data_IF_293401504653
#
_entry.id   IF_293401504653
#
_cell.length_a   1.000
_cell.length_b   1.000
_cell.length_c   1.000
_cell.angle_alpha   90.00
_cell.angle_beta   90.00
_cell.angle_gamma   90.00
#
_symmetry.space_group_name_H-M   'P 1'
#
loop_
_entity.id
_entity.type
_entity.pdbx_description
1 polymer ?
#
# COMPACT_ATOMS: atom_id res chain seq x y z
N UNK A 1 8.12 51.35 -7.15
CA UNK A 1 9.04 51.62 -7.10
C UNK A 1 9.65 50.40 -6.78
N UNK A 2 10.58 49.43 -7.30
CA UNK A 2 11.52 48.21 -7.18
C UNK A 2 11.24 47.36 -6.39
N UNK A 3 10.95 46.09 -7.00
CA UNK A 3 11.59 44.95 -7.29
C UNK A 3 12.17 44.07 -5.78
N UNK A 4 11.71 43.01 -5.60
CA UNK A 4 13.01 42.03 -5.63
C UNK A 4 12.38 40.28 -5.58
N UNK A 5 12.92 39.95 -6.63
CA UNK A 5 12.61 38.52 -6.53
C UNK A 5 13.31 37.52 -5.77
N UNK A 6 12.83 36.76 -5.21
CA UNK A 6 13.59 35.67 -4.20
C UNK A 6 13.21 34.26 -4.79
N UNK A 7 13.74 33.67 -5.57
CA UNK A 7 13.66 32.07 -6.19
C UNK A 7 13.79 31.29 -4.65
N UNK A 8 12.61 30.77 -4.01
CA UNK A 8 12.55 29.90 -3.14
C UNK A 8 12.75 28.73 -3.75
N UNK A 9 13.43 28.04 -3.32
CA UNK A 9 13.63 26.56 -3.85
C UNK A 9 12.62 25.48 -3.46
N UNK A 10 12.21 24.47 -4.07
CA UNK A 10 11.02 23.66 -4.20
C UNK A 10 11.36 22.88 -2.77
N UNK A 11 10.25 22.94 -1.64
CA UNK A 11 10.54 22.93 0.02
C UNK A 11 10.07 20.75 0.16
N UNK A 12 11.03 20.64 0.17
CA UNK A 12 11.68 19.00 0.89
C UNK A 12 10.67 17.91 1.61
N UNK A 13 9.54 18.76 1.33
CA UNK A 13 8.54 18.23 2.45
C UNK A 13 7.24 17.79 1.79
N UNK A 14 7.26 17.53 0.24
CA UNK A 14 5.93 17.37 -0.82
C UNK A 14 5.53 16.23 -0.83
N UNK A 15 6.21 14.96 -1.15
CA UNK A 15 6.32 13.75 -1.87
C UNK A 15 5.49 13.06 -0.43
N UNK A 16 5.99 13.33 0.24
CA UNK A 16 5.41 12.36 1.61
C UNK A 16 3.76 12.99 1.75
N UNK A 17 3.44 14.03 1.69
CA UNK A 17 3.05 15.04 1.82
C UNK A 17 1.28 14.30 0.78
N UNK A 18 1.96 14.20 -0.55
CA UNK A 18 1.54 13.51 -1.67
C UNK A 18 0.58 12.70 -1.73
N UNK A 19 1.00 11.90 -0.78
CA UNK A 19 0.83 10.12 -0.82
C UNK A 19 0.10 9.78 0.63
N UNK A 20 0.18 11.33 1.48
CA UNK A 20 -1.11 11.08 2.57
C UNK A 20 -1.71 12.12 2.19
N UNK A 21 -1.93 12.73 1.25
CA UNK A 21 -3.15 13.55 0.79
C UNK A 21 -3.73 12.46 -0.28
N UNK A 22 -3.46 11.63 -1.17
CA UNK A 22 -3.58 10.62 -2.13
C UNK A 22 -4.28 9.55 -0.72
N UNK A 23 -3.96 9.10 -0.03
CA UNK A 23 -4.31 8.64 0.97
C UNK A 23 -5.68 9.20 1.67
N UNK A 24 -5.65 10.42 1.96
CA UNK A 24 -7.05 10.88 2.53
C UNK A 24 -8.12 11.15 1.66
N UNK A 25 -7.99 11.54 0.39
CA UNK A 25 -8.69 11.80 -1.04
C UNK A 25 -9.05 10.25 -1.50
N UNK A 26 -8.53 9.30 -1.14
CA UNK A 26 -8.83 8.12 -1.64
C UNK A 26 -9.60 7.64 -0.14
N UNK A 27 -9.28 7.49 1.62
CA UNK A 27 -10.56 7.34 2.49
C UNK A 27 -11.22 8.22 2.17
N UNK A 28 -11.70 10.01 1.93
CA UNK A 28 -12.97 10.52 1.93
C UNK A 28 -13.67 10.25 1.15
N UNK A 29 -12.82 9.98 -0.52
CA UNK A 29 -13.72 9.30 -1.58
C UNK A 29 -14.43 8.06 -1.36
N UNK A 30 -14.31 7.26 -0.48
CA UNK A 30 -14.78 6.08 0.13
C UNK A 30 -16.34 5.92 0.84
N UNK A 31 -15.73 7.11 2.27
CA UNK A 31 -16.68 7.40 3.42
C UNK A 31 -17.71 7.98 3.24
N UNK A 32 -18.36 8.28 1.88
CA UNK A 32 -19.84 9.29 1.57
C UNK A 32 -20.81 7.73 1.28
N UNK A 33 -20.67 6.48 1.06
CA UNK A 33 -21.59 5.42 0.62
C UNK A 33 -21.68 4.25 1.65
N UNK A 34 -20.86 3.97 2.39
CA UNK A 34 -20.71 2.82 3.45
C UNK A 34 -20.32 3.02 4.90
N UNK A 35 -20.94 3.07 5.72
CA UNK A 35 -20.68 3.35 7.11
C UNK A 35 -19.60 2.73 7.71
N UNK A 36 -19.40 2.10 6.94
CA UNK A 36 -17.88 1.11 7.57
C UNK A 36 -17.15 1.20 7.29
N UNK A 37 -15.70 1.48 7.92
CA UNK A 37 -14.15 1.05 7.25
C UNK A 37 -13.25 -0.02 8.16
N UNK A 38 -12.36 -0.22 7.22
CA UNK A 38 -11.54 -1.34 7.78
C UNK A 38 -10.27 -0.98 7.86
N UNK A 39 -9.63 -0.45 9.10
CA UNK A 39 -8.13 0.06 9.15
C UNK A 39 -7.39 -1.03 9.96
N UNK A 40 -6.12 -1.28 9.44
CA UNK A 40 -5.11 -2.25 9.78
C UNK A 40 -3.79 -2.02 10.09
N UNK A 41 -3.72 -2.45 11.04
CA UNK A 41 -2.32 -1.74 11.46
C UNK A 41 -1.35 -2.73 11.73
N UNK A 42 -0.49 -3.26 10.73
CA UNK A 42 0.55 -4.47 11.12
C UNK A 42 2.02 -4.11 12.27
N UNK A 43 1.98 -3.08 12.54
CA UNK A 43 3.02 -2.76 13.91
C UNK A 43 2.19 -3.01 14.77
N UNK A 44 1.04 -3.23 14.66
CA UNK A 44 0.67 -4.21 16.27
C UNK A 44 -0.22 -5.09 15.89
N UNK A 45 -0.41 -5.47 14.34
CA UNK A 45 -1.19 -6.87 14.39
C UNK A 45 -2.58 -6.56 14.87
N UNK A 46 -3.12 -5.86 14.52
CA UNK A 46 -4.84 -5.29 14.63
C UNK A 46 -5.47 -4.68 13.63
N UNK A 47 -6.96 -5.11 13.24
CA UNK A 47 -7.67 -4.53 12.80
C UNK A 47 -8.87 -3.98 13.40
N UNK A 48 -8.91 -2.85 12.90
CA UNK A 48 -9.94 -2.15 13.55
C UNK A 48 -11.16 -1.68 12.53
N UNK A 49 -12.45 -2.37 13.27
CA UNK A 49 -13.15 -1.86 12.14
C UNK A 49 -14.11 -0.75 13.02
N UNK A 50 -14.49 0.58 12.04
CA UNK A 50 -15.20 1.26 12.25
C UNK A 50 -16.79 1.42 11.62
N UNK A 51 -17.25 2.13 12.23
CA UNK A 51 -18.91 2.34 11.91
C UNK A 51 -19.28 3.73 12.42
N UNK A 52 -19.62 4.80 11.51
CA UNK A 52 -19.83 5.84 11.64
C UNK A 52 -18.42 6.48 12.23
N UNK A 53 -17.56 6.43 11.68
CA UNK A 53 -16.22 7.24 12.40
C UNK A 53 -15.63 6.50 14.09
N UNK A 54 -16.62 5.57 14.61
CA UNK A 54 -16.36 4.72 15.82
C UNK A 54 -15.44 3.32 15.63
N UNK A 55 -14.75 3.21 16.38
CA UNK A 55 -14.08 1.80 16.31
C UNK A 55 -15.53 1.11 17.27
N UNK A 56 -16.10 -0.18 16.37
CA UNK A 56 -16.97 -0.51 17.03
C UNK A 56 -16.66 -2.70 17.04
N UNK A 57 -15.11 -2.73 16.86
CA UNK A 57 -14.65 -4.07 16.69
C UNK A 57 -12.97 -3.85 16.80
N UNK A 58 -12.27 -4.70 17.46
CA UNK A 58 -11.31 -4.53 17.39
C UNK A 58 -10.63 -6.55 16.98
N UNK A 59 -9.55 -6.81 16.41
CA UNK A 59 -9.63 -8.09 15.78
C UNK A 59 -7.60 -8.22 15.93
N UNK A 60 -6.81 -9.30 16.40
CA UNK A 60 -6.12 -9.79 16.28
C UNK A 60 -5.44 -9.94 14.51
N UNK A 61 -4.50 -9.84 14.20
CA UNK A 61 -4.15 -10.28 12.73
C UNK A 61 -2.93 -10.87 12.18
N UNK A 62 -2.77 -11.54 11.12
CA UNK A 62 -1.34 -11.94 10.78
C UNK A 62 -1.10 -10.85 9.25
N UNK A 63 0.13 -10.64 9.09
CA UNK A 63 1.12 -9.66 7.96
C UNK A 63 1.05 -10.72 7.06
N UNK A 64 2.24 -10.32 5.85
CA UNK A 64 2.47 -10.76 4.96
C UNK A 64 3.96 -10.62 5.42
N UNK A 65 5.12 -12.28 4.79
CA UNK A 65 6.18 -11.78 5.40
C UNK A 65 6.87 -11.08 4.92
N UNK A 66 8.19 -11.25 5.12
CA UNK A 66 9.25 -9.81 4.25
C UNK A 66 9.32 -10.42 2.87
N UNK A 67 9.59 -11.24 2.58
CA UNK A 67 9.59 -11.87 0.77
C UNK A 67 8.63 -11.59 0.14
N UNK A 68 7.31 -11.43 1.15
CA UNK A 68 5.58 -11.65 0.54
C UNK A 68 4.63 -10.62 1.21
N UNK A 69 5.36 -9.32 1.36
CA UNK A 69 4.77 -8.54 2.61
C UNK A 69 2.84 -7.94 1.86
N UNK A 70 2.71 -8.23 2.52
CA UNK A 70 0.67 -7.05 2.71
C UNK A 70 1.03 -6.23 1.97
N UNK A 71 0.26 -5.91 1.09
CA UNK A 71 -0.13 -4.67 0.17
C UNK A 71 -0.47 -3.45 1.20
N UNK A 72 0.41 -2.44 1.46
CA UNK A 72 0.04 -0.98 2.67
C UNK A 72 -0.52 -0.36 0.76
N UNK A 73 -1.57 0.74 1.50
CA UNK A 73 -2.54 1.22 0.98
C UNK A 73 -3.98 1.52 1.15
N UNK A 74 -4.39 2.06 0.13
CA UNK A 74 -6.18 1.95 0.37
C UNK A 74 -6.38 1.40 -0.65
N UNK A 75 -7.45 0.47 -0.06
CA UNK A 75 -8.14 -0.60 -0.66
C UNK A 75 -9.54 -0.99 -0.43
N UNK A 76 -10.16 -1.58 -1.15
CA UNK A 76 -11.79 -1.83 -0.98
C UNK A 76 -11.85 -3.19 -1.22
N UNK A 77 -13.02 -3.98 -0.14
CA UNK A 77 -13.37 -5.54 -0.42
C UNK A 77 -14.63 -5.27 -1.76
N UNK A 78 -13.95 -5.76 -2.50
CA UNK A 78 -15.01 -6.24 -4.34
C UNK A 78 -15.46 -7.53 -4.26
N UNK A 79 -14.87 -8.71 -3.31
CA UNK A 79 -15.52 -9.23 -3.31
C UNK A 79 -15.63 -10.20 -1.76
N UNK A 80 -17.07 -10.88 -1.88
CA UNK A 80 -16.88 -11.72 -0.90
C UNK A 80 -17.54 -13.11 -0.95
N UNK A 81 -16.97 -14.46 -0.17
CA UNK A 81 -17.19 -15.64 -0.88
C UNK A 81 -17.12 -16.53 0.43
N UNK A 82 -17.65 -17.92 0.58
CA UNK A 82 -16.71 -18.89 1.49
C UNK A 82 -15.79 -19.95 0.60
N UNK A 83 -14.73 -19.30 1.06
CA UNK A 83 -13.63 -20.39 0.59
C UNK A 83 -13.51 -21.42 1.56
N UNK A 84 -12.88 -22.41 0.72
CA UNK A 84 -12.52 -23.57 1.32
C UNK A 84 -11.93 -23.70 2.57
N UNK A 85 -11.48 -24.72 3.12
CA UNK A 85 -10.81 -25.05 4.71
C UNK A 85 -9.29 -24.09 4.60
N UNK A 86 -8.75 -24.04 3.72
CA UNK A 86 -7.02 -23.41 4.15
C UNK A 86 -7.46 -22.16 4.38
N UNK A 87 -8.34 -21.15 3.36
CA UNK A 87 -9.12 -19.97 4.16
C UNK A 87 -9.55 -19.80 4.88
N UNK A 88 -10.06 -20.84 6.08
CA UNK A 88 -11.17 -20.38 7.53
C UNK A 88 -12.23 -20.34 7.52
N UNK A 89 -12.72 -20.40 5.86
CA UNK A 89 -14.16 -20.77 5.34
C UNK A 89 -15.06 -19.33 4.90
N UNK A 90 -14.07 -18.05 4.72
CA UNK A 90 -14.35 -16.79 4.72
C UNK A 90 -13.30 -15.55 4.09
N UNK A 91 -14.22 -15.42 2.63
CA UNK A 91 -13.12 -14.53 2.29
C UNK A 91 -13.76 -13.26 1.97
N UNK A 92 -12.53 -12.47 1.65
CA UNK A 92 -13.11 -10.46 1.54
C UNK A 92 -11.65 -10.54 0.60
N UNK A 93 -12.04 -10.48 -0.24
CA UNK A 93 -10.81 -9.74 -1.57
C UNK A 93 -10.87 -8.41 -1.76
N UNK A 94 -10.00 -7.95 -2.15
CA UNK A 94 -9.17 -6.75 -2.34
C UNK A 94 -8.79 -6.12 -3.18
N UNK A 95 -9.11 -5.01 -3.85
CA UNK A 95 -8.98 -4.59 -5.03
C UNK A 95 -7.55 -4.32 -5.25
N UNK A 96 -6.44 -5.31 -5.40
CA UNK A 96 -5.24 -4.64 -5.28
C UNK A 96 -4.47 -5.06 -7.06
N UNK A 97 -3.96 -4.23 -7.44
CA UNK A 97 -3.47 -4.28 -9.03
C UNK A 97 -2.63 -5.05 -9.41
N UNK A 98 -1.61 -5.94 -8.40
CA UNK A 98 -0.61 -6.61 -8.66
C UNK A 98 -1.00 -8.35 -8.54
N UNK A 99 -1.96 -8.31 -7.67
CA UNK A 99 -2.41 -9.54 -7.36
C UNK A 99 -3.50 -9.85 -6.81
N UNK A 100 -4.03 -11.22 -5.64
CA UNK A 100 -4.88 -11.43 -5.63
C UNK A 100 -4.53 -11.70 -3.86
N UNK A 101 -5.42 -10.50 -3.04
CA UNK A 101 -4.86 -9.96 -2.07
C UNK A 101 -6.28 -10.22 -0.91
N UNK A 102 -6.67 -10.69 -0.07
CA UNK A 102 -7.67 -10.64 1.01
C UNK A 102 -7.62 -10.16 2.57
N UNK A 103 -8.57 -10.57 2.79
CA UNK A 103 -8.93 -10.88 4.48
C UNK A 103 -9.56 -11.96 5.25
N UNK A 104 -8.67 -13.09 5.54
CA UNK A 104 -9.35 -14.19 5.14
C UNK A 104 -8.68 -15.30 6.51
N UNK A 105 -9.32 -16.35 7.15
CA UNK A 105 -9.47 -17.00 8.08
C UNK A 105 -8.29 -18.21 7.91
N UNK A 106 -7.80 -19.26 8.81
CA UNK A 106 -6.67 -19.60 9.10
C UNK A 106 -6.50 -21.06 9.30
N UNK A 107 -6.08 -21.91 9.06
CA UNK A 107 -5.87 -23.15 9.65
C UNK A 107 -4.56 -23.41 10.19
N UNK A 108 -3.70 -22.00 10.82
CA UNK A 108 -2.79 -22.11 11.45
C UNK A 108 -3.05 -20.47 12.48
N UNK A 109 -3.73 -20.91 13.39
CA UNK A 109 -4.21 -20.08 14.43
C UNK A 109 -3.11 -19.14 15.25
N UNK A 110 -1.81 -19.84 15.06
CA UNK A 110 -0.43 -19.55 15.62
C UNK A 110 0.07 -18.67 15.09
N UNK A 111 -0.36 -18.32 13.89
CA UNK A 111 0.12 -17.28 12.87
C UNK A 111 -0.26 -16.23 13.13
N UNK A 112 -1.57 -15.90 14.01
CA UNK A 112 -1.78 -14.54 13.94
C UNK A 112 -1.17 -13.98 15.28
N UNK A 113 -0.86 -12.67 15.21
CA UNK A 113 0.30 -11.70 15.64
C UNK A 113 1.51 -11.93 15.49
N UNK A 114 1.87 -12.05 14.10
CA UNK A 114 2.98 -12.62 13.42
C UNK A 114 2.68 -12.05 11.83
N UNK A 115 4.54 -11.65 11.38
CA UNK A 115 4.59 -11.90 9.80
C UNK A 115 4.71 -13.35 9.31
N UNK A 116 3.48 -13.85 8.73
CA UNK A 116 3.43 -15.50 8.55
C UNK A 116 2.70 -15.74 7.15
N UNK A 117 2.24 -14.89 6.66
CA UNK A 117 1.52 -14.93 5.19
C UNK A 117 2.01 -14.79 3.73
N UNK A 118 1.45 -14.88 2.85
CA UNK A 118 1.75 -14.68 1.56
C UNK A 118 1.50 -13.06 1.03
N UNK A 119 1.12 -12.43 2.16
CA UNK A 119 0.71 -10.98 1.70
C UNK A 119 -0.83 -11.07 2.24
N UNK A 120 -1.61 -11.67 2.05
CA UNK A 120 -3.00 -12.04 2.66
C UNK A 120 -3.20 -11.33 4.00
N UNK A 121 -4.38 -11.07 4.62
CA UNK A 121 -4.46 -10.81 5.81
C UNK A 121 -5.33 -11.92 6.94
N UNK A 122 -4.42 -12.34 7.71
CA UNK A 122 -5.28 -13.67 8.07
C UNK A 122 -5.83 -13.27 9.44
N UNK A 123 -6.58 -13.46 9.40
CA UNK A 123 -7.76 -13.91 11.01
C UNK A 123 -8.10 -14.92 11.85
N UNK A 124 -8.50 -14.96 12.73
CA UNK A 124 -8.97 -16.60 13.38
C UNK A 124 -10.65 -16.85 12.71
N UNK A 125 -10.84 -18.06 12.67
CA UNK A 125 -11.72 -18.10 11.60
C UNK A 125 -13.03 -17.72 12.26
N UNK A 126 -13.74 -17.54 13.56
CA UNK A 126 -14.20 -17.32 14.27
C UNK A 126 -14.60 -15.76 13.87
N UNK A 127 -13.37 -15.16 13.91
CA UNK A 127 -13.10 -13.23 13.58
C UNK A 127 -13.78 -12.99 12.37
N UNK A 128 -13.37 -13.61 11.44
CA UNK A 128 -12.90 -13.29 9.84
C UNK A 128 -14.56 -13.89 9.30
N UNK A 129 -15.26 -15.02 10.00
CA UNK A 129 -16.82 -15.20 10.25
C UNK A 129 -17.55 -14.21 10.41
N UNK A 130 -17.18 -13.13 11.64
CA UNK A 130 -18.13 -12.13 12.01
C UNK A 130 -17.88 -10.97 11.12
N UNK A 131 -16.35 -10.34 10.80
CA UNK A 131 -16.32 -9.58 10.23
C UNK A 131 -16.87 -9.50 8.90
N UNK A 132 -17.18 -10.99 7.98
CA UNK A 132 -17.49 -10.83 6.81
C UNK A 132 -19.14 -10.69 6.99
N UNK A 133 -19.80 -11.12 8.32
CA UNK A 133 -21.52 -10.39 7.96
C UNK A 133 -21.73 -8.86 8.78
N UNK A 134 -20.57 -8.59 9.21
CA UNK A 134 -20.92 -6.74 9.19
C UNK A 134 -20.38 -6.23 8.37
N UNK A 135 -19.56 -5.95 7.29
CA UNK A 135 -19.10 -5.50 6.12
C UNK A 135 -19.85 -5.80 5.13
N UNK A 136 -19.88 -4.61 3.88
CA UNK A 136 -20.78 -5.41 3.05
C UNK A 136 -19.43 -5.11 2.14
N UNK A 137 -19.94 -5.39 0.59
CA UNK A 137 -19.04 -4.87 -0.75
C UNK A 137 -18.69 -3.72 -0.88
N UNK A 138 -17.99 -3.20 -1.37
CA UNK A 138 -17.18 -1.40 -1.29
C UNK A 138 -16.71 -0.84 0.14
N UNK A 139 -16.62 -1.86 1.38
CA UNK A 139 -15.82 -1.79 2.88
C UNK A 139 -14.38 -0.86 2.16
N UNK A 140 -14.15 0.07 2.63
CA UNK A 140 -12.83 0.67 2.53
C UNK A 140 -12.00 0.01 3.42
N UNK A 141 -10.77 -0.10 3.03
CA UNK A 141 -9.64 -0.88 3.49
C UNK A 141 -8.08 -0.09 3.37
N UNK A 142 -8.09 0.25 4.80
CA UNK A 142 -6.61 1.16 4.66
C UNK A 142 -5.59 0.08 5.46
N UNK A 143 -4.72 -0.23 4.73
CA UNK A 143 -3.26 -1.45 5.20
C UNK A 143 -1.91 -0.52 5.41
N UNK A 144 -2.00 -0.10 6.51
CA UNK A 144 -0.43 0.43 7.12
C UNK A 144 0.67 -0.04 7.75
N UNK A 145 1.53 0.84 8.49
CA UNK A 145 2.70 0.24 8.89
C UNK A 145 3.53 -1.16 8.68
N UNK A 146 2.73 -2.04 7.81
CA UNK A 146 3.74 -3.02 7.57
C UNK A 146 5.36 -2.52 7.76
N UNK A 147 6.23 -3.99 7.74
CA UNK A 147 7.31 -4.02 7.75
C UNK A 147 8.29 -2.77 6.83
N UNK A 148 7.26 -2.41 5.80
CA UNK A 148 7.77 -1.61 4.49
C UNK A 148 6.34 -0.57 4.09
N UNK A 149 6.36 -0.23 5.29
CA UNK A 149 5.64 1.94 5.06
C UNK A 149 6.47 1.98 3.41
N UNK A 150 6.05 2.59 2.45
CA UNK A 150 6.18 2.33 1.08
C UNK A 150 7.85 2.64 0.93
N UNK A 151 8.58 3.43 1.84
CA UNK A 151 10.35 3.50 2.08
C UNK A 151 10.87 2.65 2.92
N UNK A 152 9.84 2.71 4.15
CA UNK A 152 10.56 1.85 5.38
C UNK A 152 11.54 2.55 5.72
N UNK A 153 11.96 2.57 6.80
CA UNK A 153 13.73 2.91 6.91
C UNK A 153 15.09 1.94 6.30
N UNK A 154 14.66 0.97 5.63
CA UNK A 154 15.42 0.30 4.56
C UNK A 154 15.25 -0.19 3.60
N UNK A 155 14.87 0.47 2.33
CA UNK A 155 14.03 -0.10 1.09
C UNK A 155 14.67 -0.65 0.39
N UNK A 156 14.09 -1.91 0.20
CA UNK A 156 14.71 -3.23 -0.95
C UNK A 156 15.07 -2.39 -2.53
N UNK A 157 15.94 -2.83 -2.86
CA UNK A 157 16.18 -2.40 -3.93
C UNK A 157 15.51 -3.20 -4.94
N UNK A 158 14.70 -2.04 -5.68
CA UNK A 158 13.59 -2.54 -7.07
C UNK A 158 14.14 -2.89 -8.52
N UNK A 159 13.53 -4.07 -8.86
CA UNK A 159 13.88 -4.61 -10.36
C UNK A 159 12.97 -4.68 -10.70
N UNK A 160 12.82 -4.80 -12.24
CA UNK A 160 12.03 -5.25 -12.80
C UNK A 160 11.21 -6.52 -13.33
N UNK A 161 10.20 -6.36 -12.74
CA UNK A 161 9.19 -7.53 -12.34
C UNK A 161 9.18 -7.55 -11.07
N UNK A 162 9.17 -6.85 -10.58
CA UNK A 162 8.54 -6.71 -8.98
C UNK A 162 7.87 -6.12 -9.08
N UNK A 163 6.64 -6.24 -7.75
CA UNK A 163 5.62 -5.54 -7.35
C UNK A 163 5.03 -5.27 -6.46
N UNK A 164 4.77 -4.44 -5.78
CA UNK A 164 4.11 -4.15 -4.54
C UNK A 164 3.37 -2.45 -4.33
N UNK A 165 3.69 -2.13 -3.61
CA UNK A 165 3.17 -1.00 -2.63
C UNK A 165 4.10 0.33 -2.64
N UNK A 166 5.23 0.02 -2.60
CA UNK A 166 6.03 0.45 -3.32
C UNK A 166 7.12 0.73 -4.75
N UNK A 167 6.76 0.06 -5.66
CA UNK A 167 6.72 0.36 -7.11
C UNK A 167 5.78 1.18 -7.29
N UNK A 168 4.45 1.22 -6.76
CA UNK A 168 2.86 1.51 -7.11
C UNK A 168 3.51 2.92 -6.46
N UNK A 169 3.78 3.61 -5.48
CA UNK A 169 4.51 4.47 -5.10
C UNK A 169 5.12 5.62 -6.43
N UNK A 170 6.24 4.71 -6.70
CA UNK A 170 7.32 4.97 -7.72
C UNK A 170 6.45 5.80 -9.05
N UNK A 171 5.88 4.43 -9.29
CA UNK A 171 4.63 5.32 -10.70
C UNK A 171 3.94 6.43 -10.30
N UNK A 172 3.69 6.48 -9.34
CA UNK A 172 2.18 7.62 -8.67
C UNK A 172 3.78 8.70 -9.00
N UNK A 173 5.00 8.89 -8.21
CA UNK A 173 5.43 9.77 -8.32
C UNK A 173 6.31 10.17 -9.77
N UNK A 174 6.69 9.34 -10.69
CA UNK A 174 7.02 9.41 -12.12
C UNK A 174 5.70 9.79 -12.77
N UNK A 175 4.73 9.48 -12.47
CA UNK A 175 3.18 10.09 -13.16
C UNK A 175 3.40 11.54 -12.72
N UNK A 176 3.18 12.18 -11.50
CA UNK A 176 3.28 13.28 -10.76
C UNK A 176 4.66 14.39 -11.63
N UNK A 177 5.60 13.50 -12.25
CA UNK A 177 6.74 14.10 -12.93
C UNK A 177 6.59 14.30 -14.73
N UNK A 178 5.42 13.84 -14.90
CA UNK A 178 5.27 13.62 -16.38
C UNK A 178 6.37 12.41 -17.07
N UNK A 179 6.96 11.78 -16.17
CA UNK A 179 7.72 10.77 -16.56
C UNK A 179 7.39 9.65 -16.92
N UNK A 180 6.15 9.74 -16.46
CA UNK A 180 5.30 7.97 -16.61
C UNK A 180 4.36 8.18 -16.86
N UNK A 181 3.02 7.31 -18.40
CA UNK A 181 2.19 7.04 -19.07
C UNK A 181 1.14 6.34 -18.63
N UNK A 182 1.99 5.12 -18.05
CA UNK A 182 1.35 3.62 -17.79
C UNK A 182 0.49 3.77 -16.64
N UNK A 183 -0.26 2.61 -16.55
CA UNK A 183 -1.76 2.43 -15.62
C UNK A 183 -0.82 2.81 -14.08
N UNK A 184 -1.06 2.71 -12.85
CA UNK A 184 -0.65 3.00 -11.71
C UNK A 184 -1.02 1.11 -11.09
N UNK A 185 -0.18 0.12 -11.57
CA UNK A 185 -0.67 -1.25 -11.37
C UNK A 185 0.31 -1.70 -10.16
N UNK A 186 1.25 -1.30 -9.91
CA UNK A 186 2.51 -1.86 -8.66
C UNK A 186 2.98 -2.87 -9.23
N UNK A 187 3.15 -2.75 -10.73
CA UNK A 187 4.13 -3.89 -11.39
C UNK A 187 5.74 -2.99 -12.49
N UNK A 188 6.54 -3.07 -11.53
CA UNK A 188 7.68 -2.92 -12.60
C UNK A 188 8.09 -3.33 -14.13
N UNK A 189 7.44 -2.91 -14.84
CA UNK A 189 6.79 -3.02 -16.47
C UNK A 189 7.93 -2.56 -17.48
N UNK A 190 8.23 -2.64 -18.73
CA UNK A 190 9.11 -1.60 -19.25
C UNK A 190 8.70 -0.54 -19.57
N UNK A 191 7.24 -0.18 -19.49
CA UNK A 191 7.10 1.86 -19.67
C UNK A 191 7.63 2.43 -18.17
N UNK A 192 7.67 1.49 -17.10
CA UNK A 192 7.91 2.15 -16.32
C UNK A 192 9.82 2.04 -15.89
N UNK A 193 10.03 0.82 -16.67
CA UNK A 193 11.84 1.17 -16.72
C UNK A 193 12.21 2.28 -17.92
N UNK A 194 11.27 2.59 -19.16
CA UNK A 194 12.07 3.66 -19.68
C UNK A 194 11.38 5.17 -19.01
N UNK A 195 10.65 5.49 -17.88
CA UNK A 195 10.54 6.31 -17.22
C UNK A 195 11.43 6.62 -16.19
N UNK A 196 12.39 5.34 -15.50
CA UNK A 196 13.15 5.59 -14.44
C UNK A 196 14.54 5.59 -15.31
N UNK A 197 15.36 4.99 -16.62
CA UNK A 197 15.96 5.56 -17.49
C UNK A 197 16.13 6.85 -17.83
N UNK A 198 14.69 7.75 -17.91
CA UNK A 198 14.68 8.83 -17.99
C UNK A 198 14.78 10.13 -16.48
N UNK A 199 14.52 9.54 -15.74
CA UNK A 199 14.57 10.12 -14.43
C UNK A 199 16.26 10.22 -13.64
N UNK A 200 16.80 8.73 -14.24
CA UNK A 200 18.38 8.90 -13.88
C UNK A 200 18.98 9.58 -14.84
N UNK A 201 18.73 9.75 -16.08
CA UNK A 201 19.36 10.71 -17.07
C UNK A 201 19.25 12.40 -16.78
N UNK A 202 18.10 12.74 -16.27
CA UNK A 202 17.50 14.01 -15.52
C UNK A 202 18.68 14.88 -14.46
N UNK A 203 18.81 13.56 -14.22
CA UNK A 203 19.75 13.25 -12.59
C UNK A 203 21.06 13.45 -12.75
N UNK A 204 21.39 13.18 -14.36
CA UNK A 204 23.16 12.92 -14.46
C UNK A 204 23.83 11.78 -13.62
N UNK A 205 22.82 10.81 -13.81
CA UNK A 205 23.51 9.15 -13.58
C UNK A 205 23.18 8.78 -14.71
N UNK A 206 24.30 7.57 -15.14
CA UNK A 206 24.42 6.37 -15.70
C UNK A 206 22.99 5.46 -15.56
N UNK A 207 22.33 5.21 -16.66
CA UNK A 207 20.94 4.49 -16.97
C UNK A 207 21.46 2.94 -16.24
N UNK A 208 20.15 2.61 -15.23
CA UNK A 208 20.49 1.28 -14.99
C UNK A 208 19.21 0.55 -14.77
N UNK A 209 19.29 -0.68 -14.30
CA UNK A 209 17.79 -1.45 -14.19
C UNK A 209 16.81 -1.22 -12.59
N UNK A 210 17.74 -0.95 -11.86
CA UNK A 210 18.21 -1.12 -10.27
C UNK A 210 17.23 0.47 -9.71
N UNK A 211 15.91 0.23 -9.32
CA UNK A 211 15.92 1.23 -8.32
C UNK A 211 16.21 1.19 -7.09
N UNK A 212 17.41 1.82 -7.14
CA UNK A 212 18.40 1.95 -5.84
C UNK A 212 18.19 3.16 -4.74
N UNK A 213 19.25 3.30 -3.75
CA UNK A 213 19.17 4.26 -3.16
C UNK A 213 19.40 5.72 -4.27
N UNK A 214 20.13 5.56 -4.44
CA UNK A 214 20.36 6.71 -4.81
C UNK A 214 19.57 6.62 -6.65
N UNK A 215 18.58 6.29 -7.05
CA UNK A 215 17.70 6.19 -7.69
C UNK A 215 16.31 7.10 -7.42
N UNK A 216 16.25 6.57 -5.85
CA UNK A 216 14.82 6.89 -4.94
C UNK A 216 15.14 8.53 -4.65
N UNK A 217 16.66 8.86 -4.30
CA UNK A 217 16.97 10.26 -3.88
C UNK A 217 16.70 10.91 -5.32
N UNK A 218 17.01 10.22 -6.26
CA UNK A 218 17.22 11.55 -7.54
C UNK A 218 15.50 11.80 -8.16
N UNK A 219 14.74 10.60 -7.82
CA UNK A 219 12.83 10.88 -7.19
C UNK A 219 12.21 11.82 -6.53
N UNK A 220 13.50 12.12 -5.82
CA UNK A 220 12.72 13.07 -4.54
C UNK A 220 12.16 11.99 -2.92
N UNK A 221 12.66 10.81 -3.22
CA UNK A 221 11.87 9.79 -2.20
C UNK A 221 13.38 10.20 -0.94
N UNK A 222 13.25 10.63 0.25
CA UNK A 222 14.24 10.81 0.88
C UNK A 222 13.53 9.53 1.99
N UNK A 223 15.06 9.28 2.60
CA UNK A 223 15.27 8.19 3.54
C UNK A 223 15.48 9.40 4.98
N UNK A 224 14.40 9.61 6.01
CA UNK A 224 15.53 10.02 7.14
C UNK A 224 16.25 8.85 7.66
N UNK A 225 16.98 9.24 8.21
CA UNK A 225 17.95 8.25 9.03
C UNK A 225 17.20 8.29 10.34
#
# INVERSE_FOLDING_TARGET
MAILFLIHAPNKTNLQNDYALWEDEKKSAFSNENPYEIYIDLSEYRLYLFKDKKIIKVYPVAGGKKETPSPTGVWKVVTKGKWGKWFGGYWLGLNVPWGTYGIHGTTRPSSIGFSASHGCIRMFNKDVKELWHIVPENTPVVITKGPYSPFGLNPRIILPGDRGSDVMHIQMILKKKGLYHGAIDGIYGDDMKSAIFEAQKQSNMEPHNEIDRQTLEALGVYMFE
#
